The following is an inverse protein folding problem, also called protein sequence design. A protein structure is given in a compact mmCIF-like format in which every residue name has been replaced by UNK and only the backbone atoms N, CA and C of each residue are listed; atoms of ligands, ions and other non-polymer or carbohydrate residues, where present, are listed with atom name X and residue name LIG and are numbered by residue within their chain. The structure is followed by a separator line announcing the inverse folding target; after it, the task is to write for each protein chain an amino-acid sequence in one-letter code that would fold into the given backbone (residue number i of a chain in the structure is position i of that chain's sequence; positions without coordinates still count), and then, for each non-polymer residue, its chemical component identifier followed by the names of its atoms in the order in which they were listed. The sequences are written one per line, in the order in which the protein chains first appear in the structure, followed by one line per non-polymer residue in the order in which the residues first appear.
data_IF_599885097313
#
_entry.id   IF_599885097313
#
_cell.length_a   1.000
_cell.length_b   1.000
_cell.length_c   1.000
_cell.angle_alpha   90.00
_cell.angle_beta   90.00
_cell.angle_gamma   90.00
#
_symmetry.space_group_name_H-M   'P 1'
#
loop_
_entity.id
_entity.type
_entity.pdbx_description
1 polymer ?
#
# COMPACT_ATOMS: atom_id res chain seq x y z
N UNK A 1 -35.05 29.89 39.00
CA UNK A 1 -34.53 30.32 37.90
C UNK A 1 -32.99 30.05 37.65
N UNK A 2 -32.27 29.29 36.95
CA UNK A 2 -31.10 29.37 36.65
C UNK A 2 -30.71 29.66 35.37
N UNK A 3 -30.75 30.17 34.71
CA UNK A 3 -29.81 31.13 33.90
C UNK A 3 -28.73 29.92 33.16
N UNK A 4 -29.31 29.36 31.50
CA UNK A 4 -28.23 28.38 31.18
C UNK A 4 -27.34 29.45 30.50
N UNK A 5 -26.23 29.44 30.45
CA UNK A 5 -25.39 30.37 29.54
C UNK A 5 -25.25 29.34 28.08
N UNK A 6 -25.49 30.59 27.14
CA UNK A 6 -25.43 30.12 26.32
C UNK A 6 -23.68 30.13 25.66
N UNK A 7 -23.10 28.89 25.53
CA UNK A 7 -21.68 29.38 24.62
C UNK A 7 -21.79 29.44 23.49
N UNK A 8 -21.17 30.53 22.81
CA UNK A 8 -20.84 30.97 21.54
C UNK A 8 -19.99 29.79 21.20
N UNK A 9 -20.26 29.33 19.62
CA UNK A 9 -19.49 28.95 19.33
C UNK A 9 -18.63 29.13 18.41
N UNK A 10 -16.93 29.10 18.21
CA UNK A 10 -16.30 29.68 17.59
C UNK A 10 -16.04 29.83 16.43
N UNK A 11 -16.86 28.77 15.54
CA UNK A 11 -16.91 28.57 14.03
C UNK A 11 -18.31 29.11 13.37
N UNK A 12 -18.99 29.92 13.92
CA UNK A 12 -20.14 30.57 13.42
C UNK A 12 -19.97 31.52 12.06
N UNK A 13 -19.19 31.20 10.91
CA UNK A 13 -18.84 32.28 9.64
C UNK A 13 -19.67 31.78 9.30
N UNK A 14 -20.80 33.12 9.15
CA UNK A 14 -22.03 33.40 8.53
C UNK A 14 -21.36 33.59 6.60
N UNK A 15 -21.62 32.73 5.75
CA UNK A 15 -21.41 32.01 4.67
C UNK A 15 -22.16 33.67 3.66
N UNK A 16 -21.51 34.32 2.54
CA UNK A 16 -22.41 35.38 1.90
C UNK A 16 -23.51 35.28 1.49
N UNK A 17 -23.43 34.04 1.54
CA UNK A 17 -24.91 33.63 0.60
C UNK A 17 -26.03 33.16 1.72
N UNK A 18 -25.79 33.86 2.80
CA UNK A 18 -26.70 34.31 3.93
C UNK A 18 -27.49 32.51 4.69
N UNK A 19 -26.25 31.87 4.17
CA UNK A 19 -26.81 30.44 4.77
C UNK A 19 -25.59 30.26 6.74
N UNK A 20 -26.60 29.58 7.35
CA UNK A 20 -25.47 28.91 8.72
C UNK A 20 -24.14 27.89 8.40
N UNK A 21 -24.24 27.37 6.96
CA UNK A 21 -23.13 26.57 6.71
C UNK A 21 -22.51 26.52 5.39
N UNK A 22 -22.95 27.26 4.44
CA UNK A 22 -22.77 27.68 3.32
C UNK A 22 -23.67 26.88 2.17
N UNK A 23 -23.78 26.54 0.90
CA UNK A 23 -24.58 26.17 -0.45
C UNK A 23 -23.32 24.65 0.03
N UNK A 24 -24.55 23.64 -0.31
CA UNK A 24 -24.45 22.31 -0.13
C UNK A 24 -24.95 22.14 -1.72
N UNK A 25 -23.78 20.66 -2.07
CA UNK A 25 -23.72 20.30 -3.77
C UNK A 25 -23.54 18.96 -3.64
N UNK A 26 -24.78 18.53 -4.14
CA UNK A 26 -24.07 17.00 -4.23
C UNK A 26 -23.75 16.53 -5.67
N UNK A 27 -22.87 15.81 -5.87
CA UNK A 27 -22.57 15.92 -7.15
C UNK A 27 -22.24 13.98 -7.84
N UNK A 28 -23.14 13.14 -8.29
CA UNK A 28 -22.54 12.38 -8.60
C UNK A 28 -21.67 11.61 -9.92
N UNK A 29 -21.30 10.39 -9.42
CA UNK A 29 -20.30 10.31 -10.32
C UNK A 29 -20.66 9.42 -11.26
N UNK A 30 -20.79 9.94 -12.82
CA UNK A 30 -22.01 9.32 -13.64
C UNK A 30 -21.08 9.58 -14.72
N UNK A 31 -19.74 8.79 -15.29
CA UNK A 31 -18.73 8.97 -16.12
C UNK A 31 -19.88 9.52 -17.66
N UNK A 32 -18.81 10.04 -18.43
CA UNK A 32 -19.74 11.02 -19.96
C UNK A 32 -20.51 12.21 -19.44
N UNK A 33 -20.90 12.48 -18.56
CA UNK A 33 -21.86 13.90 -17.72
C UNK A 33 -21.57 14.65 -17.48
N UNK A 34 -22.37 15.47 -17.77
CA UNK A 34 -21.96 16.72 -16.74
C UNK A 34 -21.39 16.74 -15.28
N UNK A 35 -22.22 15.84 -14.56
CA UNK A 35 -21.70 15.45 -13.30
C UNK A 35 -20.13 14.87 -13.42
N UNK A 36 -20.10 13.57 -14.33
CA UNK A 36 -18.74 13.25 -14.04
C UNK A 36 -17.68 14.39 -14.40
N UNK A 37 -17.93 15.37 -15.69
CA UNK A 37 -16.78 16.18 -15.84
C UNK A 37 -16.69 16.98 -14.47
N UNK A 38 -17.18 17.45 -13.94
CA UNK A 38 -17.09 18.37 -12.78
C UNK A 38 -16.28 17.65 -11.87
N UNK A 39 -16.79 16.27 -11.49
CA UNK A 39 -15.48 15.47 -10.73
C UNK A 39 -14.44 15.49 -11.00
N UNK A 40 -13.65 15.19 -12.06
CA UNK A 40 -12.42 15.42 -13.12
C UNK A 40 -11.98 16.49 -13.26
N UNK A 41 -12.34 17.46 -12.74
CA UNK A 41 -11.98 18.80 -12.95
C UNK A 41 -12.10 19.56 -14.55
N UNK A 42 -13.11 18.79 -15.93
CA UNK A 42 -13.38 19.09 -17.20
C UNK A 42 -13.92 20.56 -17.31
N UNK A 43 -15.21 20.44 -15.78
CA UNK A 43 -16.37 21.46 -16.04
C UNK A 43 -16.46 22.24 -14.79
N UNK A 44 -16.73 23.64 -14.64
CA UNK A 44 -16.55 23.94 -13.69
C UNK A 44 -18.70 24.00 -12.89
N UNK A 45 -18.40 24.06 -11.81
CA UNK A 45 -19.99 23.75 -11.38
C UNK A 45 -20.73 24.56 -11.58
N UNK A 46 -22.15 24.78 -11.79
CA UNK A 46 -23.25 25.13 -12.51
C UNK A 46 -23.56 26.83 -11.12
N UNK A 47 -23.40 27.27 -11.68
CA UNK A 47 -23.74 29.11 -10.84
C UNK A 47 -25.25 29.19 -10.46
N UNK A 48 -25.34 28.31 -9.54
CA UNK A 48 -26.66 28.49 -9.13
C UNK A 48 -26.76 28.99 -7.32
N UNK A 49 -27.92 29.51 -7.28
CA UNK A 49 -27.98 30.17 -5.76
C UNK A 49 -28.91 29.00 -4.97
N UNK A 50 -28.57 28.36 -3.75
CA UNK A 50 -29.55 27.63 -2.37
C UNK A 50 -28.65 26.22 -3.33
N UNK A 51 -29.32 24.84 -2.16
CA UNK A 51 -28.94 23.47 -2.04
C UNK A 51 -29.48 23.05 -3.21
N UNK A 52 -28.13 22.46 -3.87
CA UNK A 52 -28.53 21.66 -5.48
C UNK A 52 -28.05 20.11 -6.11
N UNK A 53 -27.97 19.27 -6.33
CA UNK A 53 -27.45 17.93 -6.72
C UNK A 53 -27.71 18.10 -8.38
N UNK A 54 -26.15 17.44 -8.65
CA UNK A 54 -26.07 17.71 -10.14
C UNK A 54 -25.87 15.69 -10.19
N UNK A 55 -26.88 15.06 -11.23
CA UNK A 55 -26.82 13.41 -11.24
C UNK A 55 -27.18 13.25 -13.06
N UNK A 56 -25.86 12.76 -13.28
CA UNK A 56 -25.63 12.93 -15.03
C UNK A 56 -25.58 13.95 -15.85
N UNK A 57 -26.49 14.78 -16.35
CA UNK A 57 -26.51 15.97 -17.07
C UNK A 57 -27.94 16.54 -16.59
N UNK A 58 -28.43 15.99 -15.45
CA UNK A 58 -29.77 16.77 -14.92
C UNK A 58 -29.00 17.55 -13.47
N UNK A 59 -29.73 18.70 -13.30
CA UNK A 59 -30.07 19.55 -11.77
C UNK A 59 -30.58 19.89 -11.45
N UNK A 60 -31.14 19.27 -10.05
CA UNK A 60 -31.94 19.42 -9.26
C UNK A 60 -32.04 19.98 -7.87
N UNK A 61 -32.81 21.49 -7.84
CA UNK A 61 -32.42 22.00 -6.17
C UNK A 61 -32.94 20.59 -5.22
N UNK A 62 -32.26 21.28 -4.16
CA UNK A 62 -32.73 20.32 -2.92
C UNK A 62 -33.09 21.64 -1.77
N UNK A 63 -34.01 21.16 -0.93
CA UNK A 63 -34.95 21.98 -0.32
C UNK A 63 -33.92 22.24 1.34
N UNK A 64 -32.83 21.48 1.75
CA UNK A 64 -31.85 21.36 2.36
C UNK A 64 -30.45 20.75 2.57
N UNK A 65 -29.71 21.14 3.54
CA UNK A 65 -28.37 20.58 2.97
C UNK A 65 -28.46 19.00 3.71
N UNK A 66 -27.70 18.44 2.81
CA UNK A 66 -27.60 16.80 2.98
C UNK A 66 -27.64 17.01 4.60
N UNK A 67 -28.65 15.32 5.15
CA UNK A 67 -28.39 15.50 6.68
C UNK A 67 -26.51 14.41 6.60
N UNK A 68 -25.53 14.74 7.69
CA UNK A 68 -24.17 14.20 7.59
C UNK A 68 -24.70 12.71 8.26
N UNK A 69 -24.20 11.86 7.23
CA UNK A 69 -23.84 10.71 6.98
C UNK A 69 -23.79 10.20 8.81
N UNK A 70 -24.59 9.58 9.37
CA UNK A 70 -24.94 9.25 10.71
C UNK A 70 -23.48 8.56 11.32
N UNK A 71 -22.77 9.12 12.42
CA UNK A 71 -21.63 8.91 12.42
C UNK A 71 -21.42 7.49 13.02
N UNK A 72 -20.94 6.55 12.30
CA UNK A 72 -20.46 5.90 12.43
C UNK A 72 -19.84 5.58 13.61
N UNK A 73 -20.30 4.31 14.61
CA UNK A 73 -19.90 4.29 16.20
C UNK A 73 -18.40 3.48 16.12
N UNK A 74 -17.56 4.34 16.89
CA UNK A 74 -16.45 3.51 16.66
C UNK A 74 -16.14 1.84 17.24
N UNK A 75 -16.17 1.22 16.14
CA UNK A 75 -16.17 0.16 16.38
C UNK A 75 -14.51 -0.36 16.72
N UNK A 76 -13.67 0.45 16.80
CA UNK A 76 -12.35 -0.01 17.10
C UNK A 76 -12.12 -0.73 18.96
N UNK A 77 -11.66 -1.86 18.81
CA UNK A 77 -11.07 -2.87 19.85
C UNK A 77 -9.98 -2.21 20.64
N UNK A 78 -10.13 -2.74 22.19
CA UNK A 78 -8.79 -2.51 22.71
C UNK A 78 -7.58 -3.51 22.41
N UNK A 79 -7.01 -2.86 22.03
CA UNK A 79 -5.44 -3.48 21.40
C UNK A 79 -4.18 -2.91 22.24
N UNK A 80 -4.03 -2.35 23.31
CA UNK A 80 -2.98 -1.80 24.46
C UNK A 80 -2.69 -2.81 24.90
N UNK A 81 -2.91 -4.07 25.31
CA UNK A 81 -2.07 -5.64 25.42
C UNK A 81 -1.19 -5.78 24.35
N UNK A 82 -1.76 -6.36 22.88
CA UNK A 82 -1.12 -6.34 22.10
C UNK A 82 0.15 -5.47 21.06
N UNK A 83 -0.37 -4.12 21.19
CA UNK A 83 0.61 -3.06 21.45
C UNK A 83 1.56 -3.31 22.18
N UNK A 84 1.60 -3.28 23.17
CA UNK A 84 2.69 -2.96 23.78
C UNK A 84 4.05 -4.26 23.67
N UNK A 85 3.40 -5.54 23.25
CA UNK A 85 4.17 -6.43 22.72
C UNK A 85 4.93 -6.07 21.39
N UNK A 86 5.07 -5.28 20.66
CA UNK A 86 5.34 -4.89 19.82
C UNK A 86 6.55 -3.69 19.81
N UNK A 87 8.06 -3.89 18.86
CA UNK A 87 8.44 -2.91 19.67
C UNK A 87 8.63 -1.20 19.39
N UNK A 88 8.82 -0.58 20.24
CA UNK A 88 8.39 0.77 20.11
C UNK A 88 9.25 1.83 19.20
N UNK A 89 9.05 2.38 18.23
CA UNK A 89 9.72 3.10 17.99
C UNK A 89 9.45 4.38 18.16
N UNK A 90 10.15 5.13 18.68
CA UNK A 90 10.45 6.61 19.12
C UNK A 90 9.70 7.59 17.73
N UNK A 91 9.03 8.24 17.31
CA UNK A 91 8.49 8.94 16.89
C UNK A 91 8.43 10.24 17.14
N UNK A 92 9.32 11.02 15.84
CA UNK A 92 8.99 12.67 16.12
C UNK A 92 7.77 13.58 16.25
N UNK A 93 7.13 13.34 16.86
CA UNK A 93 5.35 14.06 16.28
C UNK A 93 5.27 15.16 15.61
N UNK A 94 6.09 16.12 15.03
CA UNK A 94 5.99 16.89 14.88
C UNK A 94 6.26 16.48 12.98
N UNK A 95 6.84 15.44 12.63
CA UNK A 95 6.94 15.02 11.51
C UNK A 95 6.43 13.63 11.08
N UNK A 96 5.58 12.70 11.86
CA UNK A 96 5.23 11.77 11.55
C UNK A 96 3.98 11.65 12.36
N UNK A 97 2.66 10.94 11.03
CA UNK A 97 1.66 11.14 11.37
C UNK A 97 1.33 9.18 12.41
N UNK A 98 0.76 9.39 13.20
CA UNK A 98 0.54 8.35 14.09
C UNK A 98 -0.63 7.82 13.74
N UNK A 99 -1.05 6.52 13.58
CA UNK A 99 -2.32 5.92 12.98
C UNK A 99 -2.46 4.95 14.31
N UNK A 100 -3.97 4.97 14.85
CA UNK A 100 -4.40 3.82 16.08
C UNK A 100 -4.52 2.72 15.28
N UNK A 101 -4.12 1.74 15.98
CA UNK A 101 -4.50 0.59 15.55
C UNK A 101 -6.29 0.62 15.81
N UNK A 102 -6.97 -0.35 14.30
CA UNK A 102 -8.26 -0.50 14.83
C UNK A 102 -8.54 -2.02 15.34
N UNK A 103 -8.19 -3.17 14.76
CA UNK A 103 -8.49 -3.92 15.53
C UNK A 103 -7.23 -4.81 15.49
N UNK A 104 -7.45 -6.22 16.40
CA UNK A 104 -6.64 -7.13 16.98
C UNK A 104 -5.44 -7.68 16.16
N UNK A 105 -6.11 -7.96 14.96
CA UNK A 105 -6.36 -9.00 14.14
C UNK A 105 -4.96 -8.37 13.03
N UNK A 106 -5.14 -6.91 13.06
CA UNK A 106 -4.03 -6.20 12.61
C UNK A 106 -2.45 -6.11 13.15
N UNK A 107 -2.67 -6.06 14.82
CA UNK A 107 -1.73 -5.91 15.45
C UNK A 107 -1.06 -7.25 15.67
N UNK A 108 -1.83 -8.41 15.77
CA UNK A 108 -1.23 -9.51 15.92
C UNK A 108 -0.65 -9.67 14.66
N UNK A 109 -1.12 -9.57 13.51
CA UNK A 109 -0.24 -9.88 12.13
C UNK A 109 1.19 -9.27 12.67
N UNK A 110 1.17 -8.25 13.22
CA UNK A 110 2.38 -7.03 13.11
C UNK A 110 3.19 -7.89 14.29
N UNK A 111 3.06 -8.69 15.25
CA UNK A 111 3.58 -9.41 16.01
C UNK A 111 4.03 -10.52 15.57
N UNK A 112 3.80 -11.57 14.75
CA UNK A 112 3.84 -12.67 13.80
C UNK A 112 4.82 -12.26 13.26
N UNK A 113 4.46 -11.25 12.13
CA UNK A 113 5.50 -10.67 11.24
C UNK A 113 6.96 -10.37 11.42
N UNK A 114 6.99 -9.47 12.21
CA UNK A 114 7.89 -8.48 12.91
C UNK A 114 9.75 -8.94 13.02
N UNK A 115 9.90 -10.32 12.93
CA UNK A 115 10.92 -10.37 13.48
C UNK A 115 12.09 -10.53 12.52
N UNK A 116 13.38 -10.30 12.18
CA UNK A 116 14.59 -10.60 11.43
C UNK A 116 14.57 -11.96 11.19
N UNK A 117 14.37 -12.73 12.31
CA UNK A 117 14.19 -14.25 12.29
C UNK A 117 13.19 -14.67 11.45
N UNK A 118 11.55 -14.00 11.16
CA UNK A 118 11.05 -14.62 10.28
C UNK A 118 11.57 -14.25 9.26
N UNK A 119 11.60 -13.00 8.98
CA UNK A 119 12.06 -12.69 7.53
C UNK A 119 13.24 -13.55 6.50
N UNK A 120 14.41 -13.86 7.68
CA UNK A 120 15.09 -14.59 7.04
C UNK A 120 14.52 -16.10 7.16
N UNK A 121 13.85 -16.65 7.51
CA UNK A 121 13.17 -17.75 6.82
C UNK A 121 12.36 -18.17 5.69
N UNK A 122 11.71 -16.86 5.34
CA UNK A 122 11.15 -16.26 4.24
C UNK A 122 11.38 -15.96 3.54
N UNK A 123 12.81 -15.49 3.09
CA UNK A 123 13.95 -15.21 2.14
C UNK A 123 14.50 -17.10 2.18
N UNK A 124 14.70 -17.64 3.01
CA UNK A 124 15.61 -18.62 2.58
C UNK A 124 14.52 -19.64 1.74
N UNK A 125 13.25 -19.42 2.39
CA UNK A 125 12.38 -20.71 1.99
C UNK A 125 11.79 -19.85 0.42
N UNK A 126 12.06 -18.85 -0.27
CA UNK A 126 11.77 -18.17 -1.67
C UNK A 126 12.95 -18.75 -1.87
N UNK A 127 14.30 -18.70 -1.79
CA UNK A 127 15.41 -18.92 -2.39
C UNK A 127 15.35 -20.43 -2.77
N UNK A 128 14.58 -21.11 -1.75
CA UNK A 128 14.53 -22.67 -1.90
C UNK A 128 13.68 -23.16 -3.03
N UNK A 129 12.35 -22.23 -3.07
CA UNK A 129 11.06 -22.10 -4.29
C UNK A 129 12.03 -22.03 -5.74
N UNK A 130 12.89 -20.90 -5.77
CA UNK A 130 13.29 -20.52 -6.86
C UNK A 130 14.40 -21.53 -7.62
N UNK A 131 15.56 -22.08 -7.07
CA UNK A 131 16.33 -23.00 -7.04
C UNK A 131 15.80 -24.04 -7.37
N UNK A 132 14.12 -24.77 -7.02
CA UNK A 132 13.46 -25.87 -7.32
C UNK A 132 12.99 -25.48 -8.87
N UNK A 133 12.60 -24.69 -9.22
CA UNK A 133 12.28 -24.05 -10.49
C UNK A 133 13.45 -23.70 -11.52
N UNK A 134 14.20 -22.77 -11.11
CA UNK A 134 15.35 -23.01 -11.82
C UNK A 134 16.26 -24.39 -12.50
N UNK A 135 16.20 -25.10 -11.37
CA UNK A 135 16.77 -26.19 -11.23
C UNK A 135 15.65 -27.25 -12.71
N UNK A 136 14.68 -26.94 -13.20
CA UNK A 136 13.55 -27.36 -14.13
C UNK A 136 13.64 -26.58 -15.10
N UNK A 137 14.79 -25.48 -15.08
CA UNK A 137 14.27 -24.41 -16.47
C UNK A 137 13.11 -23.33 -16.33
N UNK A 138 12.27 -23.77 -15.40
CA UNK A 138 11.69 -22.50 -15.27
C UNK A 138 12.06 -21.18 -14.79
N UNK A 139 12.16 -19.95 -14.93
CA UNK A 139 11.96 -18.90 -14.11
C UNK A 139 10.26 -18.52 -14.38
N UNK A 140 10.71 -17.93 -13.13
CA UNK A 140 9.22 -17.70 -12.53
C UNK A 140 8.44 -16.56 -13.56
N UNK A 141 9.48 -15.35 -13.30
CA UNK A 141 9.16 -13.89 -14.51
C UNK A 141 7.93 -13.32 -13.73
N UNK A 142 7.28 -13.51 -12.99
CA UNK A 142 6.19 -12.77 -12.10
C UNK A 142 6.44 -12.47 -11.15
N UNK A 143 7.45 -12.80 -10.28
CA UNK A 143 7.89 -12.42 -8.62
C UNK A 143 7.35 -11.43 -7.95
N UNK A 144 6.86 -11.74 -7.11
CA UNK A 144 6.13 -10.86 -6.64
C UNK A 144 5.53 -10.68 -5.24
N UNK A 145 5.32 -9.83 -4.22
CA UNK A 145 4.68 -9.84 -2.65
C UNK A 145 3.56 -10.48 -3.04
N UNK A 146 2.53 -10.66 -3.96
CA UNK A 146 1.05 -10.93 -4.40
C UNK A 146 0.77 -12.15 -4.25
N UNK A 147 2.30 -13.05 -5.70
CA UNK A 147 2.60 -14.24 -5.75
C UNK A 147 3.28 -14.66 -4.33
N UNK A 148 3.29 -14.45 -3.05
CA UNK A 148 3.74 -15.41 -1.70
C UNK A 148 2.38 -15.54 -1.03
N UNK A 149 2.51 -16.65 -0.94
CA UNK A 149 1.65 -17.60 -0.11
C UNK A 149 1.93 -17.76 1.44
N UNK A 150 1.47 -17.22 2.62
CA UNK A 150 1.40 -17.61 4.18
C UNK A 150 0.82 -18.48 4.47
N UNK A 151 1.69 -19.64 5.27
CA UNK A 151 0.38 -20.39 6.33
C UNK A 151 -0.06 -19.91 7.45
N UNK A 152 -0.95 -20.14 8.07
CA UNK A 152 -1.91 -19.16 8.99
C UNK A 152 -0.62 -18.98 10.08
N UNK A 153 0.09 -19.54 10.59
CA UNK A 153 1.54 -19.12 11.58
C UNK A 153 2.44 -18.10 11.21
N UNK A 154 2.44 -18.13 9.96
CA UNK A 154 3.65 -17.19 9.25
C UNK A 154 4.71 -17.94 9.27
N UNK A 155 4.68 -19.30 9.18
CA UNK A 155 6.29 -19.79 9.26
C UNK A 155 6.23 -20.35 7.69
N UNK A 156 5.26 -20.35 6.97
CA UNK A 156 5.45 -21.60 5.80
C UNK A 156 5.53 -20.22 4.82
N UNK A 157 6.48 -19.66 3.45
CA UNK A 157 6.26 -19.33 2.45
C UNK A 157 6.00 -20.29 1.22
N UNK A 158 5.36 -19.67 0.60
CA UNK A 158 5.16 -20.71 -0.74
C UNK A 158 4.88 -20.04 -1.80
N UNK A 159 5.82 -19.69 -2.92
CA UNK A 159 5.50 -19.11 -4.33
C UNK A 159 4.08 -20.62 -5.03
N UNK A 160 4.20 -19.07 -5.53
CA UNK A 160 2.16 -19.47 -6.28
C UNK A 160 2.20 -18.24 -7.50
N UNK A 161 1.55 -19.00 -8.70
CA UNK A 161 1.08 -18.28 -10.01
C UNK A 161 2.27 -18.15 -10.89
N UNK A 162 2.54 -19.49 -11.55
CA UNK A 162 3.32 -19.96 -12.75
C UNK A 162 3.36 -19.70 -13.74
N UNK A 163 1.64 -18.82 -14.17
CA UNK A 163 1.13 -18.21 -15.43
C UNK A 163 1.82 -16.86 -16.05
N UNK A 164 3.05 -17.22 -16.16
CA UNK A 164 3.86 -15.59 -16.50
C UNK A 164 4.26 -15.23 -18.29
N UNK A 165 2.44 -15.28 -18.87
CA UNK A 165 2.91 -14.80 -20.17
C UNK A 165 2.84 -13.33 -19.90
N UNK A 166 2.36 -12.41 -18.84
CA UNK A 166 2.76 -11.34 -19.27
C UNK A 166 3.51 -10.62 -17.70
N UNK A 167 4.62 -11.57 -17.15
CA UNK A 167 5.57 -11.06 -16.16
C UNK A 167 5.95 -9.83 -15.58
N UNK A 168 6.23 -9.81 -14.62
CA UNK A 168 7.23 -8.84 -14.22
C UNK A 168 8.16 -7.92 -14.66
N UNK A 169 8.28 -6.73 -14.93
CA UNK A 169 9.27 -6.06 -15.86
C UNK A 169 10.21 -5.06 -15.18
N UNK A 170 10.37 -5.66 -14.25
CA UNK A 170 11.02 -4.70 -12.98
C UNK A 170 12.65 -4.63 -13.34
N UNK A 171 13.07 -5.63 -13.75
CA UNK A 171 14.19 -6.10 -13.78
C UNK A 171 15.08 -4.84 -15.05
N UNK A 172 15.67 -4.43 -15.00
CA UNK A 172 16.35 -3.49 -16.02
C UNK A 172 15.93 -3.83 -17.40
N UNK A 173 16.89 -5.36 -17.35
CA UNK A 173 16.88 -6.09 -18.97
C UNK A 173 15.52 -6.14 -19.61
N UNK A 174 14.54 -6.70 -18.82
CA UNK A 174 13.72 -6.88 -19.26
C UNK A 174 12.93 -5.94 -20.25
N UNK A 175 12.69 -6.38 -21.02
CA UNK A 175 12.32 -4.99 -22.32
C UNK A 175 10.54 -5.28 -22.51
N UNK A 176 9.82 -4.31 -22.56
CA UNK A 176 8.36 -4.35 -22.96
C UNK A 176 8.08 -5.01 -24.37
N UNK A 177 8.83 -4.57 -25.50
CA UNK A 177 8.85 -4.93 -26.74
C UNK A 177 9.07 -6.41 -27.18
N UNK A 178 10.06 -7.16 -26.09
CA UNK A 178 10.01 -8.58 -26.72
C UNK A 178 8.90 -9.41 -26.37
N UNK A 179 8.30 -10.39 -26.99
CA UNK A 179 7.43 -11.28 -26.68
C UNK A 179 8.30 -12.45 -25.69
N UNK A 180 7.43 -13.76 -25.47
CA UNK A 180 7.66 -14.31 -24.63
C UNK A 180 9.04 -15.25 -24.16
N UNK A 181 9.27 -15.20 -26.11
CA UNK A 181 11.18 -15.45 -25.63
C UNK A 181 12.32 -14.30 -25.59
N UNK A 182 11.65 -13.36 -26.44
CA UNK A 182 12.71 -11.66 -26.24
C UNK A 182 12.40 -11.09 -25.25
N UNK A 183 12.05 -11.02 -24.41
CA UNK A 183 11.80 -9.71 -23.62
C UNK A 183 12.79 -9.48 -22.67
N UNK A 184 14.04 -10.97 -22.84
CA UNK A 184 14.60 -10.69 -21.57
C UNK A 184 14.82 -11.75 -20.03
N UNK A 185 13.22 -12.12 -19.83
CA UNK A 185 13.31 -12.87 -18.65
C UNK A 185 14.41 -13.76 -18.61
N UNK A 186 14.79 -13.67 -17.04
CA UNK A 186 16.21 -15.02 -16.56
C UNK A 186 16.02 -14.92 -15.25
N UNK A 187 16.99 -16.39 -14.94
CA UNK A 187 16.89 -16.38 -13.72
C UNK A 187 17.20 -15.38 -12.91
N UNK A 188 18.56 -14.48 -13.46
CA UNK A 188 18.66 -13.37 -13.06
C UNK A 188 17.61 -12.58 -12.89
N UNK A 189 16.45 -12.08 -13.57
CA UNK A 189 15.41 -11.11 -13.65
C UNK A 189 14.62 -11.87 -12.68
N UNK A 190 14.37 -13.02 -12.19
CA UNK A 190 13.82 -13.40 -10.53
C UNK A 190 14.84 -12.69 -9.28
N UNK A 191 16.32 -13.06 -9.49
CA UNK A 191 17.04 -12.80 -8.23
C UNK A 191 16.57 -10.90 -7.99
N UNK A 192 16.89 -10.47 -9.58
CA UNK A 192 16.36 -8.66 -9.06
C UNK A 192 14.53 -8.88 -8.70
N UNK A 193 13.71 -9.40 -8.50
CA UNK A 193 12.79 -9.67 -8.23
C UNK A 193 12.58 -10.50 -6.61
N UNK A 194 13.31 -10.99 -6.25
CA UNK A 194 13.61 -11.22 -4.37
C UNK A 194 13.79 -9.64 -4.01
N UNK A 195 14.52 -9.34 -4.67
CA UNK A 195 14.81 -7.86 -4.12
C UNK A 195 13.71 -7.00 -3.86
N UNK A 196 12.79 -7.18 -5.43
CA UNK A 196 11.43 -6.28 -5.20
C UNK A 196 10.51 -6.80 -4.07
N UNK A 197 10.83 -8.08 -3.93
CA UNK A 197 9.89 -8.96 -2.54
C UNK A 197 10.22 -8.72 -1.43
N UNK A 198 11.48 -8.12 -0.99
CA UNK A 198 11.86 -7.94 0.13
C UNK A 198 11.60 -6.47 0.74
N UNK A 199 12.11 -5.93 -0.74
CA UNK A 199 11.58 -4.46 -0.94
C UNK A 199 9.89 -4.06 -0.20
N UNK A 200 9.21 -4.89 -1.13
CA UNK A 200 7.80 -4.58 -0.57
C UNK A 200 7.09 -5.45 0.60
N UNK A 201 7.69 -6.73 1.05
CA UNK A 201 7.72 -6.88 2.54
C UNK A 201 8.02 -6.00 3.62
N UNK A 202 9.17 -5.43 3.25
CA UNK A 202 9.48 -4.39 4.29
C UNK A 202 8.54 -2.92 4.44
N UNK A 203 7.78 -2.55 3.39
CA UNK A 203 7.62 -0.96 2.91
C UNK A 203 5.93 -1.16 3.50
N UNK A 204 5.45 -2.38 2.97
CA UNK A 204 3.76 -2.88 3.09
C UNK A 204 3.30 -1.75 2.78
N UNK A 205 2.86 -0.57 3.87
CA UNK A 205 2.54 0.50 3.32
C UNK A 205 3.04 1.64 2.77
N UNK A 206 4.66 1.33 2.36
CA UNK A 206 5.40 2.62 1.75
C UNK A 206 4.65 3.96 0.71
N UNK A 207 5.03 5.08 0.63
CA UNK A 207 4.04 5.89 -0.45
C UNK A 207 3.86 5.54 -1.73
N UNK A 208 2.98 5.82 -1.91
CA UNK A 208 1.91 5.23 -3.02
C UNK A 208 2.93 6.43 -4.56
N UNK A 209 4.11 7.02 -3.64
CA UNK A 209 4.62 7.49 -4.92
C UNK A 209 6.30 7.50 -4.57
N UNK A 210 6.96 7.18 -5.76
CA UNK A 210 8.02 6.96 -6.92
C UNK A 210 9.12 8.19 -6.00
N UNK A 211 8.73 9.28 -5.76
CA UNK A 211 9.15 10.77 -5.41
C UNK A 211 9.67 10.60 -4.11
N UNK A 212 9.86 8.97 -3.43
CA UNK A 212 10.64 9.49 -2.17
C UNK A 212 11.62 8.37 -2.10
N UNK A 213 13.01 8.69 -1.80
CA UNK A 213 13.69 7.64 -0.94
C UNK A 213 13.55 6.94 -0.10
N UNK A 214 12.84 5.74 -0.31
CA UNK A 214 13.28 4.53 1.06
C UNK A 214 14.24 3.67 0.72
N UNK A 215 15.60 3.51 1.80
CA UNK A 215 16.53 2.92 1.67
C UNK A 215 15.61 1.65 2.31
N UNK A 216 16.16 0.17 2.22
CA UNK A 216 15.72 -0.77 2.94
C UNK A 216 16.55 -0.89 4.63
N UNK A 217 15.96 -1.01 5.85
CA UNK A 217 16.90 -0.64 6.74
C UNK A 217 18.24 -2.40 6.58
N UNK A 218 19.08 -1.83 7.55
CA UNK A 218 20.00 -3.05 7.84
C UNK A 218 19.68 -4.23 8.59
N UNK A 219 19.73 -5.56 8.07
CA UNK A 219 20.87 -6.14 7.75
C UNK A 219 20.33 -6.52 6.31
N UNK A 220 19.00 -6.09 5.87
CA UNK A 220 18.51 -6.77 4.78
C UNK A 220 18.81 -5.84 3.70
N UNK A 221 19.05 -4.52 3.96
CA UNK A 221 19.79 -3.73 3.10
C UNK A 221 20.91 -4.18 1.71
N UNK A 222 21.71 -4.52 2.31
CA UNK A 222 23.05 -5.47 1.60
C UNK A 222 22.72 -6.46 0.61
N UNK A 223 21.47 -7.11 0.88
CA UNK A 223 20.33 -8.13 0.58
C UNK A 223 19.99 -7.99 -0.61
N UNK A 224 19.24 -6.61 -0.67
CA UNK A 224 18.19 -5.77 -1.65
C UNK A 224 19.09 -4.97 -2.52
N UNK A 225 20.63 -4.43 -2.44
CA UNK A 225 20.83 -3.89 -2.93
C UNK A 225 21.74 -5.09 -4.05
N UNK A 226 22.09 -6.22 -3.65
CA UNK A 226 23.19 -7.51 -4.74
C UNK A 226 21.95 -7.51 -5.64
N UNK A 227 20.66 -8.29 -5.13
CA UNK A 227 19.95 -8.53 -5.77
C UNK A 227 19.32 -7.58 -7.10
N UNK A 228 19.23 -6.44 -6.66
CA UNK A 228 19.00 -5.16 -7.56
C UNK A 228 19.84 -4.71 -8.08
N UNK A 229 20.84 -4.97 -8.68
CA UNK A 229 22.13 -4.67 -9.42
C UNK A 229 21.60 -4.52 -10.84
N UNK A 230 21.74 -3.48 -11.30
CA UNK A 230 21.26 -2.91 -12.80
C UNK A 230 21.57 -4.10 -13.69
N UNK A 231 22.79 -4.28 -14.13
CA UNK A 231 23.44 -5.60 -14.58
C UNK A 231 23.54 -6.71 -14.30
N UNK A 232 21.95 -7.59 -15.13
CA UNK A 232 22.51 -9.04 -14.29
C UNK A 232 23.38 -9.58 -14.05
N UNK A 233 24.54 -10.02 -14.57
CA UNK A 233 25.85 -10.54 -14.30
C UNK A 233 26.48 -10.05 -13.18
N UNK A 234 25.95 -9.27 -12.34
CA UNK A 234 26.90 -9.18 -11.06
C UNK A 234 25.56 -9.05 -10.26
N UNK A 235 24.59 -9.96 -10.49
CA UNK A 235 23.51 -10.05 -9.03
C UNK A 235 24.07 -11.30 -8.74
N UNK A 236 24.02 -11.72 -7.20
CA UNK A 236 24.40 -12.90 -6.88
C UNK A 236 23.59 -14.12 -7.29
N UNK A 237 24.67 -15.27 -7.52
CA UNK A 237 24.03 -16.83 -7.58
C UNK A 237 22.80 -16.62 -6.42
N UNK A 238 21.74 -17.86 -6.75
CA UNK A 238 21.24 -18.37 -5.28
C UNK A 238 21.83 -18.50 -4.11
N UNK A 239 22.60 -19.62 -4.55
CA UNK A 239 23.58 -19.72 -3.60
C UNK A 239 24.29 -19.15 -3.15
N UNK A 240 24.92 -17.69 -3.68
CA UNK A 240 25.89 -16.83 -2.97
C UNK A 240 24.87 -16.24 -2.11
N UNK A 241 23.26 -15.76 -2.58
CA UNK A 241 22.58 -14.90 -1.63
C UNK A 241 21.98 -15.57 -0.81
N UNK A 242 21.68 -16.95 -0.33
CA UNK A 242 21.53 -18.27 0.56
C UNK A 242 22.60 -18.27 1.94
N UNK A 243 24.14 -17.62 1.07
CA UNK A 243 24.87 -17.25 2.20
C UNK A 243 24.62 -16.05 2.73
N UNK A 244 24.51 -14.82 1.99
CA UNK A 244 24.12 -13.56 2.50
C UNK A 244 23.19 -13.77 3.54
N UNK A 245 22.10 -14.42 3.02
CA UNK A 245 21.30 -14.21 4.03
C UNK A 245 21.14 -15.58 5.43
N UNK A 246 21.68 -16.02 5.10
CA UNK A 246 22.10 -17.11 6.30
C UNK A 246 23.09 -16.64 7.59
N UNK A 247 24.33 -15.21 7.14
CA UNK A 247 24.53 -14.12 8.00
C UNK A 247 24.34 -13.47 8.22
N UNK A 248 22.83 -13.10 7.65
CA UNK A 248 22.21 -11.96 8.88
C UNK A 248 21.35 -12.41 10.06
N UNK A 249 21.90 -11.85 11.14
CA UNK A 249 21.73 -11.60 12.46
C UNK A 249 19.74 -12.11 12.56
N UNK A 250 19.39 -13.15 13.48
CA UNK A 250 18.72 -13.39 14.00
C UNK A 250 18.08 -12.99 15.57
#
# INVERSE_FOLDING_TARGET
MASQDQTDDPFSKQYKDGTKHGQCVRIFDVPGTLSGDILRLHRNLPAMSGHFEVDGDDIRPLDCCLKHPEVVEDDSEDVTELISKLPLVSVNPAKHFVKKAKYRSEVQNLINFSSLAVYKSWILQLIDALHCLHSVGIVHRDLSADNLLFSNDGQRLVVCDLESRWGERRAPEVAFEGGLEDSGWSPLSDIFDIGNCIKSMVYANGPITHFVEWPVPPPLQAIVEACMRSRPEERPTLAELRGMVAKMPT
#
